data_IF_822682445243
#
_entry.id   IF_822682445243
#
_cell.length_a   1.000
_cell.length_b   1.000
_cell.length_c   1.000
_cell.angle_alpha   90.00
_cell.angle_beta   90.00
_cell.angle_gamma   90.00
#
_symmetry.space_group_name_H-M   'P 1'
#
loop_
_entity.id
_entity.type
_entity.pdbx_description
1 polymer ?
#
# COMPACT_ATOMS: atom_id res chain seq x y z
N UNK A 1 -4.33 -9.46 -8.71
CA UNK A 1 -3.02 -9.11 -6.85
C UNK A 1 -4.12 -8.72 -5.66
N UNK A 2 -3.70 -8.95 -4.41
CA UNK A 2 -4.18 -8.46 -3.51
C UNK A 2 -3.26 -7.50 -3.00
N UNK A 3 -3.32 -6.34 -3.65
CA UNK A 3 -2.99 -5.15 -3.75
C UNK A 3 -1.91 -4.76 -2.65
N UNK A 4 -3.02 -4.90 -1.12
CA UNK A 4 -2.58 -4.58 0.36
C UNK A 4 -1.95 -5.12 0.88
N UNK A 5 -1.77 -6.46 0.58
CA UNK A 5 -0.61 -7.57 0.98
C UNK A 5 0.37 -7.23 0.53
N UNK A 6 0.33 -7.40 -0.95
CA UNK A 6 1.33 -6.42 -2.24
C UNK A 6 2.54 -5.58 -1.57
N UNK A 7 1.23 -4.54 -1.62
CA UNK A 7 1.86 -3.52 -0.89
C UNK A 7 2.93 -3.39 0.39
N UNK A 8 2.24 -4.18 1.35
CA UNK A 8 3.02 -4.27 3.10
C UNK A 8 3.90 -5.09 2.84
N UNK A 9 4.52 -5.99 1.77
CA UNK A 9 5.35 -7.06 1.67
C UNK A 9 6.59 -6.21 1.20
N UNK A 10 6.22 -5.08 -0.27
CA UNK A 10 7.18 -4.48 -0.59
C UNK A 10 7.82 -3.34 0.49
N UNK A 11 6.71 -2.45 0.74
CA UNK A 11 7.36 -1.65 1.86
C UNK A 11 7.60 -2.31 2.56
N UNK A 12 8.10 -3.65 3.43
CA UNK A 12 8.59 -4.15 4.10
C UNK A 12 10.63 -4.33 3.82
N UNK A 13 10.45 -4.50 2.26
CA UNK A 13 11.75 -5.06 1.44
C UNK A 13 12.35 -3.53 1.51
N UNK A 14 11.32 -2.80 0.86
CA UNK A 14 12.09 -1.34 0.58
C UNK A 14 12.89 -0.80 2.18
N UNK A 15 11.75 -1.12 3.22
CA UNK A 15 12.65 -0.80 4.39
C UNK A 15 13.86 -1.25 5.04
N UNK A 16 13.52 -2.58 4.90
CA UNK A 16 14.59 -3.62 5.39
C UNK A 16 16.56 -3.27 4.59
N UNK A 17 16.31 -2.82 3.17
CA UNK A 17 17.13 -2.16 2.47
C UNK A 17 17.43 -0.98 2.77
N UNK A 18 16.63 0.08 3.34
CA UNK A 18 16.82 1.40 3.64
C UNK A 18 16.54 2.26 2.22
N UNK A 19 16.14 1.74 1.61
CA UNK A 19 15.29 2.04 0.09
C UNK A 19 13.68 3.16 -0.26
N UNK A 20 13.08 3.19 1.27
CA UNK A 20 12.15 3.13 1.18
C UNK A 20 11.48 4.78 0.64
N UNK A 21 12.76 5.45 0.92
CA UNK A 21 12.94 6.75 0.23
C UNK A 21 12.74 7.29 -1.31
N UNK A 22 12.97 6.51 -2.11
CA UNK A 22 12.98 6.68 -3.37
C UNK A 22 10.96 6.82 -3.97
N UNK A 23 10.51 5.76 -3.40
CA UNK A 23 9.28 5.70 -3.59
C UNK A 23 8.27 6.68 -2.69
N UNK A 24 9.09 7.34 -1.87
CA UNK A 24 8.25 8.46 -1.15
C UNK A 24 8.14 9.67 -1.80
N UNK A 25 6.75 10.09 -2.51
CA UNK A 25 7.07 11.53 -2.72
C UNK A 25 7.21 12.92 -2.01
N UNK A 26 7.72 12.84 -0.87
CA UNK A 26 8.10 14.28 -0.13
C UNK A 26 9.16 14.11 -0.48
N UNK A 27 10.18 12.77 -0.38
CA UNK A 27 11.84 13.21 -0.93
C UNK A 27 11.75 13.65 -2.36
N UNK A 28 12.85 14.67 -1.89
CA UNK A 28 13.18 15.37 -3.82
C UNK A 28 13.97 14.46 -4.53
N UNK A 29 13.65 14.31 -5.56
CA UNK A 29 14.78 13.67 -6.68
C UNK A 29 15.88 15.09 -7.09
N UNK A 30 17.41 14.34 -6.80
CA UNK A 30 18.39 15.24 -6.87
C UNK A 30 18.55 15.14 -8.62
N UNK A 31 18.49 16.91 -8.50
CA UNK A 31 18.55 17.58 -9.27
C UNK A 31 20.15 17.37 -10.54
N UNK A 32 19.18 17.18 -11.97
CA UNK A 32 20.39 16.44 -13.07
C UNK A 32 21.26 17.00 -13.25
N UNK A 33 21.46 18.61 -12.71
CA UNK A 33 22.78 19.15 -12.92
C UNK A 33 23.05 19.86 -11.23
N UNK A 34 23.96 20.42 -11.24
CA UNK A 34 25.03 20.80 -10.12
C UNK A 34 25.91 22.15 -10.12
N UNK A 35 26.16 22.79 -9.63
CA UNK A 35 27.23 23.87 -9.65
C UNK A 35 28.31 23.20 -9.62
N UNK A 36 29.92 23.32 -10.32
CA UNK A 36 30.81 23.18 -9.97
C UNK A 36 31.55 23.72 -8.74
N UNK A 37 31.84 23.40 -7.86
CA UNK A 37 32.39 24.92 -6.87
C UNK A 37 33.22 25.36 -7.32
N UNK A 38 34.32 25.08 -8.09
CA UNK A 38 35.28 25.87 -8.54
C UNK A 38 35.30 26.78 -10.01
N UNK A 39 34.70 25.99 -11.02
CA UNK A 39 34.29 27.20 -11.65
C UNK A 39 32.99 27.52 -12.16
N UNK A 40 31.81 27.57 -11.26
CA UNK A 40 30.81 27.96 -10.99
C UNK A 40 29.80 27.67 -12.10
N UNK A 41 29.68 26.78 -13.03
CA UNK A 41 29.47 26.36 -14.08
C UNK A 41 28.31 25.04 -13.77
N UNK A 42 27.14 25.05 -14.73
CA UNK A 42 26.21 23.97 -14.55
C UNK A 42 27.36 22.11 -14.96
N UNK A 43 26.94 21.65 -14.31
CA UNK A 43 27.99 20.19 -14.82
C UNK A 43 27.02 19.06 -13.90
N UNK A 44 27.16 17.71 -14.97
CA UNK A 44 25.95 16.87 -14.72
C UNK A 44 25.98 16.48 -13.05
N UNK A 45 25.29 16.02 -12.57
CA UNK A 45 25.21 15.32 -10.85
C UNK A 45 25.35 14.16 -10.34
N UNK A 46 26.53 13.93 -10.42
CA UNK A 46 26.82 12.96 -9.67
C UNK A 46 25.73 11.98 -8.69
N UNK A 47 25.19 12.64 -7.76
CA UNK A 47 24.10 11.81 -7.26
C UNK A 47 22.60 11.95 -7.80
N UNK A 48 22.43 12.10 -8.63
CA UNK A 48 21.40 12.12 -9.89
C UNK A 48 21.51 10.75 -10.68
N UNK A 49 23.11 10.50 -11.16
CA UNK A 49 23.37 9.21 -11.68
C UNK A 49 23.33 8.07 -10.87
N UNK A 50 23.66 8.38 -9.80
CA UNK A 50 23.81 7.48 -8.45
C UNK A 50 22.21 6.74 -7.74
N UNK A 51 21.08 7.90 -7.81
CA UNK A 51 19.85 8.37 -7.69
C UNK A 51 19.39 6.84 -8.82
N UNK A 52 19.46 7.54 -10.05
CA UNK A 52 19.10 6.47 -11.54
C UNK A 52 19.31 5.19 -11.31
N UNK A 53 20.63 5.00 -11.00
CA UNK A 53 20.43 3.42 -10.82
C UNK A 53 20.11 2.46 -9.92
N UNK A 54 20.21 3.14 -8.88
CA UNK A 54 18.98 2.69 -7.88
C UNK A 54 17.55 2.51 -7.46
N UNK A 55 17.40 3.90 -8.45
CA UNK A 55 15.87 3.92 -8.71
C UNK A 55 15.53 2.45 -9.64
N UNK A 56 16.22 2.80 -10.73
CA UNK A 56 15.47 1.37 -12.02
C UNK A 56 16.15 -0.05 -11.75
N UNK A 57 16.83 -0.01 -10.54
CA UNK A 57 17.11 -1.43 -9.56
C UNK A 57 15.56 -2.00 -9.08
N UNK A 58 15.21 -0.74 -8.22
CA UNK A 58 13.60 -0.89 -7.52
C UNK A 58 12.88 -1.06 -8.60
N UNK A 59 12.71 -0.35 -9.27
CA UNK A 59 11.62 -0.13 -10.31
C UNK A 59 11.72 -2.17 -10.77
N UNK A 60 13.00 -2.23 -11.53
CA UNK A 60 13.20 -3.89 -12.04
C UNK A 60 12.30 -4.90 -11.20
N UNK A 61 12.71 -4.28 -9.67
CA UNK A 61 12.29 -5.40 -8.69
C UNK A 61 10.88 -5.52 -8.57
N UNK A 62 10.05 -3.98 -8.50
CA UNK A 62 8.53 -3.82 -8.53
C UNK A 62 8.24 -4.82 -9.65
N UNK A 63 8.75 -4.60 -11.05
CA UNK A 63 7.69 -5.04 -11.96
C UNK A 63 8.23 -6.49 -12.23
N UNK A 64 9.16 -7.18 -11.67
CA UNK A 64 9.02 -8.62 -11.46
C UNK A 64 8.17 -9.17 -10.86
N UNK A 65 7.25 -8.76 -9.70
CA UNK A 65 6.16 -9.07 -8.61
C UNK A 65 5.11 -8.68 -9.10
N UNK A 66 4.48 -8.03 -9.85
CA UNK A 66 3.48 -7.97 -10.66
C UNK A 66 2.82 -8.40 -12.07
N UNK A 67 1.36 -8.93 -12.02
CA UNK A 67 0.98 -9.64 -13.09
C UNK A 67 1.25 -9.15 -14.25
N UNK A 68 1.21 -9.69 -15.47
CA UNK A 68 1.36 -8.78 -16.98
C UNK A 68 -0.07 -7.79 -17.04
N UNK A 69 -1.11 -8.03 -16.81
CA UNK A 69 -2.22 -7.25 -16.95
C UNK A 69 -2.11 -5.54 -16.36
N UNK A 70 -1.34 -6.03 -14.96
CA UNK A 70 -0.92 -4.68 -14.34
C UNK A 70 0.37 -4.15 -14.78
N UNK A 71 1.34 -4.95 -15.60
CA UNK A 71 2.43 -4.30 -16.13
C UNK A 71 1.90 -3.58 -17.28
N UNK A 72 0.95 -3.38 -18.02
CA UNK A 72 0.62 -3.02 -19.39
C UNK A 72 0.40 -1.82 -18.93
N UNK A 73 -0.53 -1.64 -17.20
CA UNK A 73 -0.47 0.03 -17.02
C UNK A 73 0.35 0.83 -16.66
N UNK A 74 1.45 0.32 -16.27
CA UNK A 74 2.93 1.08 -16.10
C UNK A 74 3.63 1.53 -17.12
N UNK A 75 2.88 1.17 -18.30
CA UNK A 75 3.40 1.84 -19.92
C UNK A 75 3.93 3.26 -19.26
N UNK A 76 5.39 3.71 -19.77
CA UNK A 76 5.17 5.26 -19.59
C UNK A 76 5.74 5.53 -18.01
N UNK A 77 5.55 5.34 -16.91
CA UNK A 77 6.45 5.40 -15.96
C UNK A 77 7.92 4.92 -15.89
N UNK A 78 8.06 5.50 -15.33
CA UNK A 78 10.04 5.78 -16.12
C UNK A 78 10.72 5.59 -14.53
N UNK A 79 10.24 5.67 -13.27
CA UNK A 79 10.67 5.87 -11.87
C UNK A 79 10.24 5.23 -11.31
N UNK A 80 10.58 4.24 -10.15
CA UNK A 80 9.93 3.41 -9.34
C UNK A 80 8.72 4.35 -8.64
N UNK A 81 8.81 5.54 -7.69
CA UNK A 81 8.03 6.08 -7.25
C UNK A 81 7.03 6.36 -8.36
N UNK A 82 6.61 6.75 -9.45
CA UNK A 82 5.49 6.99 -10.40
C UNK A 82 5.01 5.58 -10.96
N UNK A 83 5.54 4.71 -10.79
CA UNK A 83 5.12 3.24 -10.51
C UNK A 83 4.30 2.69 -9.57
N UNK A 84 4.90 3.19 -7.95
CA UNK A 84 4.25 2.98 -6.94
C UNK A 84 2.53 3.70 -6.73
N UNK A 85 3.48 5.25 -6.79
CA UNK A 85 1.73 6.25 -6.84
C UNK A 85 0.82 5.98 -7.84
N UNK A 86 0.97 5.38 -9.01
CA UNK A 86 0.18 4.93 -10.05
C UNK A 86 -1.01 3.74 -9.56
N UNK A 87 -0.21 2.66 -8.97
CA UNK A 87 -0.90 1.73 -8.09
C UNK A 87 -1.30 2.08 -6.62
N UNK A 88 -1.01 3.32 -6.53
CA UNK A 88 -1.44 3.32 -5.01
C UNK A 88 -3.02 4.41 -5.32
N UNK A 89 -2.92 4.99 -6.45
CA UNK A 89 -4.13 5.96 -7.01
C UNK A 89 -4.66 5.00 -7.58
N UNK A 90 -4.48 4.06 -8.40
CA UNK A 90 -5.66 3.14 -8.84
C UNK A 90 -6.06 2.26 -8.14
N UNK A 91 -5.82 1.64 -7.03
CA UNK A 91 -6.55 1.12 -6.14
C UNK A 91 -7.16 2.22 -5.17
N UNK A 92 -7.38 3.31 -4.82
CA UNK A 92 -7.85 4.16 -4.18
C UNK A 92 -9.31 4.52 -4.68
N UNK A 93 -8.73 4.74 -6.33
CA UNK A 93 -9.80 5.10 -7.32
C UNK A 93 -11.30 3.94 -7.39
N UNK A 94 -10.36 2.93 -7.68
CA UNK A 94 -11.83 1.91 -7.70
C UNK A 94 -12.20 1.70 -6.40
N UNK A 95 -11.65 1.71 -5.05
CA UNK A 95 -12.50 1.49 -3.69
C UNK A 95 -13.23 2.30 -3.06
N UNK A 96 -12.66 3.61 -3.49
CA UNK A 96 -12.84 4.72 -2.69
C UNK A 96 -15.00 4.93 -2.70
N UNK A 97 -15.56 4.40 -3.60
CA UNK A 97 -16.96 4.63 -3.56
C UNK A 97 -17.53 3.13 -2.84
N UNK A 98 -16.63 2.30 -2.85
CA UNK A 98 -17.01 1.21 -1.82
C UNK A 98 -17.23 1.69 -0.32
N UNK A 99 -16.80 2.72 0.15
CA UNK A 99 -16.72 3.09 1.84
C UNK A 99 -18.10 2.92 2.39
N UNK A 100 -19.16 2.80 2.08
CA UNK A 100 -20.52 3.23 2.42
C UNK A 100 -20.70 1.69 2.75
N UNK A 101 -20.19 1.20 1.67
CA UNK A 101 -21.04 -0.75 1.25
C UNK A 101 -20.02 -1.23 2.54
N UNK A 102 -18.79 -1.09 2.53
CA UNK A 102 -17.35 -1.74 3.29
C UNK A 102 -17.69 -1.73 4.75
N UNK A 103 -18.30 0.21 5.47
CA UNK A 103 -19.01 -0.14 6.67
C UNK A 103 -20.46 -0.93 7.02
N UNK A 104 -21.24 -1.14 5.82
CA UNK A 104 -22.35 -1.63 6.14
C UNK A 104 -22.02 -3.01 6.52
N UNK A 105 -21.57 -3.96 5.59
CA UNK A 105 -20.81 -5.22 5.55
C UNK A 105 -19.95 -5.42 6.93
N UNK A 106 -18.94 -4.28 7.09
CA UNK A 106 -18.54 -4.74 9.24
C UNK A 106 -19.54 -4.76 9.66
N UNK A 107 -20.52 -3.86 9.87
CA UNK A 107 -21.21 -3.76 11.02
C UNK A 107 -22.61 -5.36 11.29
N UNK A 108 -22.27 -5.69 9.91
CA UNK A 108 -23.32 -6.78 9.73
C UNK A 108 -23.23 -7.70 9.32
N UNK A 109 -21.91 -8.01 9.29
CA UNK A 109 -21.03 -9.65 9.29
C UNK A 109 -21.67 -10.52 10.40
N UNK A 110 -21.83 -11.58 10.09
CA UNK A 110 -21.68 -13.03 11.02
C UNK A 110 -20.94 -13.60 10.42
N UNK A 111 -20.44 -14.70 11.81
CA UNK A 111 -19.90 -15.71 11.51
C UNK A 111 -20.19 -16.66 10.73
N UNK A 112 -21.78 -17.14 11.07
CA UNK A 112 -23.30 -17.80 10.13
C UNK A 112 -22.40 -19.47 9.68
N UNK A 113 -22.03 -19.93 11.27
CA UNK A 113 -21.09 -21.44 10.16
C UNK A 113 -19.75 -20.87 9.96
N UNK A 114 -19.52 -20.30 9.47
CA UNK A 114 -17.87 -20.09 9.06
C UNK A 114 -16.73 -20.49 10.19
N UNK A 115 -15.76 -21.23 9.69
CA UNK A 115 -14.71 -21.09 10.44
C UNK A 115 -13.93 -20.05 11.04
N UNK A 116 -14.38 -19.53 12.64
CA UNK A 116 -13.48 -18.38 13.25
C UNK A 116 -12.40 -17.31 12.43
N UNK A 117 -11.88 -18.26 11.87
CA UNK A 117 -10.48 -17.68 10.98
C UNK A 117 -10.87 -17.46 10.00
N UNK A 118 -11.52 -17.57 9.39
CA UNK A 118 -11.96 -17.40 7.95
C UNK A 118 -13.14 -15.73 8.25
N UNK A 119 -13.94 -16.15 9.37
CA UNK A 119 -14.52 -14.46 9.92
C UNK A 119 -13.96 -13.74 10.21
N UNK A 120 -13.16 -13.81 11.24
CA UNK A 120 -11.76 -13.02 11.47
C UNK A 120 -11.19 -12.60 10.33
N UNK A 121 -10.47 -12.89 9.14
CA UNK A 121 -9.91 -12.33 8.23
C UNK A 121 -10.94 -11.87 7.16
N UNK A 122 -12.24 -11.86 6.54
CA UNK A 122 -13.03 -10.99 6.60
C UNK A 122 -13.04 -9.25 7.15
N UNK A 123 -12.77 -9.44 8.47
CA UNK A 123 -13.30 -8.66 9.13
C UNK A 123 -11.73 -7.74 8.86
N UNK A 124 -10.63 -8.62 8.64
CA UNK A 124 -9.06 -7.59 8.93
C UNK A 124 -9.43 -6.95 7.09
N UNK A 125 -9.69 -8.33 6.58
CA UNK A 125 -9.65 -7.07 4.42
C UNK A 125 -10.23 -6.05 4.64
N UNK A 126 -11.94 -5.98 5.27
CA UNK A 126 -12.62 -5.04 5.78
C UNK A 126 -11.91 -3.28 5.95
N UNK A 127 -11.50 -3.68 7.18
CA UNK A 127 -10.84 -3.12 7.98
C UNK A 127 -9.51 -2.24 7.46
N UNK A 128 -9.05 -3.11 6.49
CA UNK A 128 -7.38 -2.88 5.76
C UNK A 128 -8.07 -2.08 4.57
N UNK A 129 -9.19 -2.04 4.23
CA UNK A 129 -9.00 -1.44 2.98
C UNK A 129 -9.40 0.13 3.30
N UNK A 130 -10.72 -0.21 4.66
CA UNK A 130 -10.95 1.03 5.43
C UNK A 130 -9.91 2.41 5.52
N UNK A 131 -8.90 1.34 6.23
CA UNK A 131 -7.42 2.07 6.67
C UNK A 131 -6.89 2.63 5.70
N UNK A 132 -6.79 2.10 4.70
CA UNK A 132 -5.84 2.46 3.14
C UNK A 132 -6.75 3.61 2.65
N UNK A 133 -8.20 3.73 2.41
CA UNK A 133 -9.15 4.92 2.53
C UNK A 133 -8.86 6.45 3.24
N UNK A 134 -8.29 6.20 3.90
CA UNK A 134 -8.26 7.17 5.08
C UNK A 134 -9.58 6.85 5.75
N UNK A 135 -10.09 5.67 6.23
CA UNK A 135 -11.54 5.31 7.04
C UNK A 135 -11.50 4.93 7.81
N UNK A 136 -10.20 4.81 8.70
CA UNK A 136 -9.88 3.83 9.49
C UNK A 136 -10.52 3.60 10.75
N UNK A 137 -11.21 1.87 10.79
CA UNK A 137 -12.01 1.88 12.66
C UNK A 137 -11.02 1.85 13.80
N UNK A 138 -11.67 2.65 14.45
CA UNK A 138 -11.22 2.44 15.95
C UNK A 138 -10.81 0.99 16.39
N UNK A 139 -10.28 0.41 17.12
CA UNK A 139 -9.84 -0.51 17.62
C UNK A 139 -11.07 -1.33 18.25
N UNK A 140 -11.88 -0.29 19.97
CA UNK A 140 -13.10 -0.82 20.53
C UNK A 140 -13.97 -0.72 19.69
N UNK A 141 -14.54 -0.35 18.25
CA UNK A 141 -15.76 -0.39 17.50
C UNK A 141 -15.29 -1.44 16.59
N UNK A 142 -13.80 -1.87 15.90
CA UNK A 142 -13.61 -2.93 15.37
C UNK A 142 -14.26 -4.51 16.46
N UNK A 143 -13.50 -4.20 17.86
CA UNK A 143 -13.74 -5.25 18.66
C UNK A 143 -15.07 -5.35 18.79
N UNK A 144 -16.10 -4.39 18.84
CA UNK A 144 -17.34 -4.48 19.01
C UNK A 144 -18.34 -5.15 17.45
N UNK A 145 -17.88 -4.66 16.42
CA UNK A 145 -17.81 -5.01 15.47
C UNK A 145 -17.94 -6.93 15.47
N UNK A 146 -16.87 -7.47 15.78
CA UNK A 146 -16.57 -8.97 15.59
C UNK A 146 -17.01 -9.45 16.47
N UNK A 147 -17.74 -9.36 17.99
CA UNK A 147 -17.68 -9.80 18.92
C UNK A 147 -19.63 -10.13 18.41
N UNK A 148 -20.14 -8.98 17.82
CA UNK A 148 -21.69 -8.79 17.70
C UNK A 148 -22.32 -9.97 16.61
N UNK A 149 -20.65 -10.37 15.97
CA UNK A 149 -20.99 -11.60 14.47
C UNK A 149 -20.41 -12.98 15.07
N UNK A 150 -20.20 -12.79 16.22
CA UNK A 150 -19.63 -14.54 16.15
C UNK A 150 -20.54 -15.96 16.58
N UNK A 151 -21.84 -14.80 17.32
CA UNK A 151 -22.89 -16.09 17.95
C UNK A 151 -22.84 -15.98 19.30
N UNK A 152 -23.97 -16.83 19.75
CA UNK A 152 -24.09 -17.16 21.05
C UNK A 152 -23.04 -18.40 21.39
N UNK A 153 -22.81 -18.81 21.04
CA UNK A 153 -21.61 -20.16 21.01
C UNK A 153 -20.30 -19.52 21.80
N UNK A 154 -20.07 -18.05 21.39
CA UNK A 154 -19.46 -17.48 22.23
C UNK A 154 -19.18 -16.71 23.58
N UNK A 155 -20.51 -16.59 23.84
CA UNK A 155 -20.95 -15.28 24.75
C UNK A 155 -20.53 -15.90 26.13
N UNK A 156 -19.89 -17.13 26.75
CA UNK A 156 -19.44 -17.16 28.00
C UNK A 156 -17.94 -16.58 27.85
N UNK A 157 -17.68 -16.17 26.62
CA UNK A 157 -15.48 -16.14 26.43
C UNK A 157 -15.28 -14.35 26.50
N UNK A 158 -16.74 -13.56 26.31
CA UNK A 158 -16.66 -12.49 26.29
C UNK A 158 -17.33 -11.58 27.34
N UNK A 159 -16.97 -12.61 28.82
CA UNK A 159 -18.02 -11.59 30.10
C UNK A 159 -16.34 -11.60 30.98
#
# INVERSE_FOLDING_TARGET
MNYLLWRSDIDLILEALGLRHYIDPKVPIPPTETLDPITNTLIPNPEYEEWVKTDQYILTQILRTITEPILNQTNGLKTSREVWNHFEKSYFDEYSGEVPELRHRLLTLRKDGRKVGEYFGEIYKIRNVLWFLGHSVAEDDLVRCALGGLGHEYDDFVQ
#
